data_IF_226624286326
#
_entry.id   IF_226624286326
#
_cell.length_a   1.000
_cell.length_b   1.000
_cell.length_c   1.000
_cell.angle_alpha   90.00
_cell.angle_beta   90.00
_cell.angle_gamma   90.00
#
_symmetry.space_group_name_H-M   'P 1'
#
loop_
_entity.id
_entity.type
_entity.pdbx_description
1 polymer ?
#
# COMPACT_ATOMS: atom_id res chain seq x y z
N UNK A 1 8.70 -9.07 -8.39
CA UNK A 1 9.25 -8.59 -7.29
C UNK A 1 8.63 -9.22 -6.34
N UNK A 2 8.39 -10.00 -5.75
CA UNK A 2 7.49 -10.89 -4.79
C UNK A 2 7.04 -10.22 -4.27
N UNK A 3 5.49 -10.29 -3.60
CA UNK A 3 4.82 -9.47 -2.95
C UNK A 3 5.29 -9.16 -1.22
N UNK A 4 6.33 -10.33 -0.88
CA UNK A 4 6.55 -10.22 0.50
C UNK A 4 8.01 -9.22 0.49
N UNK A 5 8.71 -9.17 -0.64
CA UNK A 5 9.90 -8.08 -0.80
C UNK A 5 9.24 -6.83 -0.90
N UNK A 6 7.83 -6.65 -1.97
CA UNK A 6 7.29 -5.21 -1.96
C UNK A 6 6.67 -4.69 -0.39
N UNK A 7 6.27 -5.45 0.43
CA UNK A 7 5.96 -5.19 2.18
C UNK A 7 7.72 -4.97 2.66
N UNK A 8 8.22 -5.71 2.30
CA UNK A 8 9.52 -5.33 3.09
C UNK A 8 10.03 -3.65 2.57
N UNK A 9 10.06 -3.80 1.17
CA UNK A 9 10.83 -2.41 1.32
C UNK A 9 9.43 -1.32 1.21
N UNK A 10 8.59 -1.35 1.73
CA UNK A 10 7.94 -0.14 2.14
C UNK A 10 7.74 -0.01 3.79
N UNK A 11 8.02 -1.12 4.24
CA UNK A 11 7.00 -1.56 5.99
C UNK A 11 7.62 -0.84 6.86
N UNK A 12 8.79 0.05 6.17
CA UNK A 12 9.53 1.30 7.83
C UNK A 12 8.89 2.47 7.49
N UNK A 13 8.45 3.09 6.50
CA UNK A 13 7.11 4.13 5.90
C UNK A 13 6.48 4.06 6.35
N UNK A 14 5.73 2.94 6.75
CA UNK A 14 4.29 2.96 7.25
C UNK A 14 4.21 2.67 8.98
N UNK A 15 4.08 3.56 9.61
CA UNK A 15 4.30 4.36 11.12
C UNK A 15 2.97 3.38 12.09
N UNK A 16 2.10 3.20 11.17
CA UNK A 16 0.76 2.86 12.06
C UNK A 16 -0.59 1.97 11.15
N UNK A 17 -0.75 0.88 11.58
CA UNK A 17 -2.36 0.55 10.84
C UNK A 17 -3.39 1.44 10.67
N UNK A 18 -4.31 1.12 9.84
CA UNK A 18 -5.27 1.38 9.74
C UNK A 18 -5.24 2.83 8.94
N UNK A 19 -6.65 3.70 9.28
CA UNK A 19 -5.92 5.50 8.32
C UNK A 19 -6.81 5.47 7.36
N UNK A 20 -6.50 6.65 6.78
CA UNK A 20 -6.67 6.96 5.17
C UNK A 20 -5.42 7.30 4.79
N UNK A 21 -5.26 6.36 3.62
CA UNK A 21 -3.74 6.55 2.85
C UNK A 21 -4.23 6.89 1.30
N UNK A 22 -3.43 7.10 0.63
CA UNK A 22 -3.21 7.61 -1.13
C UNK A 22 -2.10 7.15 -1.42
N UNK A 23 -2.68 6.18 -2.74
CA UNK A 23 -1.27 5.29 -3.59
C UNK A 23 -1.20 5.63 -5.08
N UNK A 24 -0.23 6.45 -4.99
CA UNK A 24 -0.57 7.58 -6.07
C UNK A 24 0.49 6.73 -6.99
N UNK A 25 0.39 6.57 -8.35
CA UNK A 25 0.48 6.23 -9.54
C UNK A 25 0.15 4.14 -9.38
N UNK A 26 -0.68 3.63 -8.77
CA UNK A 26 -1.21 2.61 -8.26
C UNK A 26 -1.37 1.92 -9.38
N UNK A 27 -1.22 2.00 -10.72
CA UNK A 27 -0.76 1.12 -12.24
C UNK A 27 -1.62 -0.23 -11.86
N UNK A 28 -1.10 -1.03 -11.68
CA UNK A 28 -1.67 -2.38 -11.59
C UNK A 28 -2.39 -2.94 -9.97
N UNK A 29 -1.46 -2.13 -9.12
CA UNK A 29 -1.83 -2.27 -7.67
C UNK A 29 -0.81 -2.91 -6.90
N UNK A 30 0.31 -3.14 -7.52
CA UNK A 30 1.26 -3.82 -6.72
C UNK A 30 1.81 -3.40 -5.20
N UNK A 31 1.87 -2.04 -5.25
CA UNK A 31 2.55 -1.33 -3.94
C UNK A 31 0.66 -1.16 -3.29
N UNK A 32 -0.48 -0.75 -3.87
CA UNK A 32 -1.79 -0.99 -2.91
C UNK A 32 -1.69 -1.84 -2.19
N UNK A 33 -1.38 -3.38 -2.77
CA UNK A 33 -1.67 -4.74 -1.71
C UNK A 33 -1.01 -4.60 -1.01
N UNK A 34 0.44 -4.27 -0.92
CA UNK A 34 1.45 -4.54 0.04
C UNK A 34 1.30 -3.46 1.11
N UNK A 35 0.56 -2.37 0.93
CA UNK A 35 0.47 -1.14 1.82
C UNK A 35 -1.10 -1.80 2.37
N UNK A 36 -1.60 -2.38 1.68
CA UNK A 36 -3.12 -2.83 2.49
C UNK A 36 -2.96 -4.02 3.48
N UNK A 37 -1.44 -4.61 3.84
CA UNK A 37 -1.19 -5.74 4.29
C UNK A 37 -0.54 -5.28 5.30
N UNK A 38 0.24 -4.24 5.37
CA UNK A 38 0.93 -3.62 6.74
C UNK A 38 -0.12 -2.61 6.90
N UNK A 39 -1.13 -1.99 6.47
CA UNK A 39 -2.32 -1.23 7.37
C UNK A 39 -3.38 -1.97 7.72
N UNK A 40 -3.87 -3.37 7.30
CA UNK A 40 -4.73 -4.08 7.66
C UNK A 40 -5.89 -3.19 7.44
N UNK A 41 -7.25 -4.05 7.97
CA UNK A 41 -8.58 -4.16 7.21
C UNK A 41 -9.26 -2.80 7.41
N UNK A 42 -9.19 -2.12 8.62
CA UNK A 42 -9.24 -0.99 9.45
C UNK A 42 -8.55 0.51 8.21
N UNK A 43 -7.81 0.36 7.23
CA UNK A 43 -7.91 0.89 6.60
C UNK A 43 -8.54 1.43 5.01
N UNK A 44 -8.40 2.28 4.66
CA UNK A 44 -8.97 2.96 3.22
C UNK A 44 -7.65 3.67 2.45
N UNK A 45 -7.79 2.74 1.18
CA UNK A 45 -6.53 3.29 0.60
C UNK A 45 -7.34 3.35 -0.89
N UNK A 46 -6.98 5.11 -0.81
CA UNK A 46 -7.28 5.92 -2.46
C UNK A 46 -6.16 5.49 -3.51
N UNK A 47 -5.88 4.48 -4.09
CA UNK A 47 -5.66 3.98 -4.99
C UNK A 47 -5.64 4.86 -6.20
N UNK A 48 -5.13 6.09 -6.92
CA UNK A 48 -5.33 6.93 -8.12
C UNK A 48 -4.07 6.58 -8.84
N UNK A 49 -4.62 6.27 -10.10
CA UNK A 49 -3.62 6.31 -11.39
C UNK A 49 -3.93 7.59 -12.61
N UNK A 50 -3.54 7.50 -13.75
CA UNK A 50 -3.98 8.35 -14.58
C UNK A 50 -4.73 8.13 -15.80
N UNK A 51 -3.87 6.74 -15.93
CA UNK A 51 -4.52 5.80 -17.12
C UNK A 51 -5.61 4.76 -16.86
#
# INVERSE_FOLDING_TARGET
MEHREMVALIRDGVPATGGVWADLGAGTGNFTWALAELLGPAATIDALDRD
#
